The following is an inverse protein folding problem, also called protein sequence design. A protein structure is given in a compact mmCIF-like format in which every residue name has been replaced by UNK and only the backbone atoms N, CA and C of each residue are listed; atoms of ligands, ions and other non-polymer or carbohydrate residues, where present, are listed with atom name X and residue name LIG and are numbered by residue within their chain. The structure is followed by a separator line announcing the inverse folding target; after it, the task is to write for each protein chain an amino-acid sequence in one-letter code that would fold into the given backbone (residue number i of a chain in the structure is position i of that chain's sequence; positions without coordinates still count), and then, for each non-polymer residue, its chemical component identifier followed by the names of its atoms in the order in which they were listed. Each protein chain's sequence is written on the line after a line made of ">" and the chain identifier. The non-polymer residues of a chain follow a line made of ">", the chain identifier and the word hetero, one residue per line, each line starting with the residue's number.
data_IF_749892357875
#
_entry.id   IF_749892357875
#
_cell.length_a   1.000
_cell.length_b   1.000
_cell.length_c   1.000
_cell.angle_alpha   90.00
_cell.angle_beta   90.00
_cell.angle_gamma   90.00
#
_symmetry.space_group_name_H-M   'P 1'
#
loop_
_entity.id
_entity.type
_entity.pdbx_description
1 polymer ?
#
# COMPACT_ATOMS: atom_id res chain seq x y z
N UNK A 1 -21.23 -7.83 -18.00
CA UNK A 1 -20.84 -7.01 -16.69
C UNK A 1 -19.60 -6.99 -16.98
N UNK A 2 -19.37 -5.32 -16.22
CA UNK A 2 -18.39 -4.55 -16.43
C UNK A 2 -17.87 -4.53 -14.92
N UNK A 3 -16.81 -5.30 -14.58
CA UNK A 3 -15.78 -5.31 -13.31
C UNK A 3 -15.31 -4.14 -12.74
N UNK A 4 -15.81 -3.15 -11.89
CA UNK A 4 -14.77 -1.85 -11.39
C UNK A 4 -14.03 -2.62 -9.95
N UNK A 5 -13.28 -2.01 -9.78
CA UNK A 5 -12.15 -2.19 -9.15
C UNK A 5 -12.13 -1.20 -8.71
N UNK A 6 -12.30 -0.86 -7.29
CA UNK A 6 -11.83 0.40 -6.44
C UNK A 6 -11.17 0.21 -5.47
N UNK A 7 -9.95 0.96 -5.16
CA UNK A 7 -8.58 0.89 -4.50
C UNK A 7 -9.16 1.87 -3.15
N UNK A 8 -7.68 1.44 -2.54
CA UNK A 8 -8.01 2.36 -1.23
C UNK A 8 -7.25 3.92 -1.62
N UNK A 9 -7.66 4.64 -1.02
CA UNK A 9 -7.52 6.53 -1.39
C UNK A 9 -6.51 6.53 -0.84
N UNK A 10 -5.82 6.04 -0.26
CA UNK A 10 -4.47 6.39 1.12
C UNK A 10 -3.23 6.87 -0.29
N UNK A 11 -3.22 7.64 -0.27
CA UNK A 11 -2.16 8.01 -1.56
C UNK A 11 -0.69 8.23 -0.65
N UNK A 12 0.29 7.59 -0.69
CA UNK A 12 1.46 8.12 -0.06
C UNK A 12 2.55 7.20 -1.47
N UNK A 13 3.63 8.20 -1.64
CA UNK A 13 4.76 7.66 -1.99
C UNK A 13 5.43 6.30 -1.79
N UNK A 14 5.71 5.43 -2.75
CA UNK A 14 6.11 4.09 -2.22
C UNK A 14 7.62 4.05 -1.48
N UNK A 15 8.54 5.44 -1.35
CA UNK A 15 9.61 5.15 -0.43
C UNK A 15 8.87 5.25 1.21
N UNK A 16 7.40 5.85 1.18
CA UNK A 16 7.32 5.45 2.75
C UNK A 16 7.00 4.74 3.20
N UNK A 17 6.40 3.29 2.38
CA UNK A 17 6.11 2.24 2.51
C UNK A 17 7.33 1.50 2.69
N UNK A 18 8.35 1.12 2.16
CA UNK A 18 9.73 0.55 2.28
C UNK A 18 9.98 1.08 3.73
N UNK A 19 10.18 2.40 3.92
CA UNK A 19 11.01 2.83 5.61
C UNK A 19 10.13 2.49 6.08
N UNK A 20 8.59 1.95 5.79
CA UNK A 20 7.71 1.55 6.68
C UNK A 20 7.89 0.39 7.37
N UNK A 21 7.90 -0.30 6.15
CA UNK A 21 8.14 -2.10 6.70
C UNK A 21 10.05 -2.48 7.04
N UNK A 22 10.95 -1.63 6.79
CA UNK A 22 12.05 -2.05 6.51
C UNK A 22 12.89 -1.13 8.00
N UNK A 23 12.34 -0.01 8.76
CA UNK A 23 13.02 0.77 9.58
C UNK A 23 11.87 0.72 10.60
N UNK A 24 11.02 1.01 10.52
CA UNK A 24 9.79 1.27 11.69
C UNK A 24 8.57 -0.19 12.38
N UNK A 25 9.04 -1.19 11.03
CA UNK A 25 8.45 -2.55 11.24
C UNK A 25 9.26 -3.70 12.40
N UNK A 26 8.95 -3.45 13.85
CA UNK A 26 9.81 -4.67 14.68
C UNK A 26 9.54 -5.80 14.24
N UNK A 27 8.66 -6.55 13.67
CA UNK A 27 8.00 -7.63 13.28
C UNK A 27 8.72 -8.17 11.92
N UNK A 28 9.42 -7.31 10.77
CA UNK A 28 9.76 -7.60 9.71
C UNK A 28 11.06 -8.67 10.05
N UNK A 29 12.00 -7.99 11.05
CA UNK A 29 13.12 -8.36 11.39
C UNK A 29 14.24 -8.23 10.00
N UNK A 30 14.05 -7.06 8.90
CA UNK A 30 14.81 -7.19 8.18
C UNK A 30 16.04 -6.89 7.58
N UNK A 31 17.29 -7.28 7.25
CA UNK A 31 18.40 -6.65 7.81
C UNK A 31 18.81 -6.12 6.26
N UNK A 32 17.88 -6.06 5.35
CA UNK A 32 17.59 -5.44 3.98
C UNK A 32 17.93 -3.78 4.32
N UNK A 33 18.54 -3.54 2.88
CA UNK A 33 19.38 -1.92 2.89
C UNK A 33 18.34 -1.08 2.50
N UNK A 34 18.03 0.45 2.76
CA UNK A 34 17.68 1.28 1.61
C UNK A 34 18.26 2.10 1.18
N UNK A 35 17.91 2.15 -0.21
CA UNK A 35 18.69 2.51 -1.14
C UNK A 35 17.72 3.32 -1.89
N UNK A 36 18.18 4.75 -2.51
CA UNK A 36 17.27 5.45 -3.24
C UNK A 36 17.90 5.70 -4.71
N UNK A 37 17.61 5.56 -5.96
CA UNK A 37 17.01 5.65 -6.85
C UNK A 37 16.65 6.62 -7.59
N UNK A 38 16.77 7.43 -9.10
CA UNK A 38 16.43 8.19 -8.96
C UNK A 38 15.17 8.00 -9.93
N UNK A 39 13.95 9.13 -9.60
CA UNK A 39 12.31 8.40 -10.17
C UNK A 39 12.45 8.28 -11.94
N UNK A 40 11.85 7.62 -12.26
CA UNK A 40 11.74 7.11 -13.78
C UNK A 40 10.95 8.71 -14.13
N UNK A 41 11.16 9.08 -15.53
CA UNK A 41 10.69 10.24 -15.84
C UNK A 41 9.10 9.84 -16.09
N UNK A 42 8.48 8.66 -15.98
CA UNK A 42 6.96 9.02 -16.52
C UNK A 42 6.25 8.08 -15.18
N UNK A 43 6.95 8.02 -14.06
CA UNK A 43 6.33 7.88 -12.57
C UNK A 43 5.35 9.13 -11.93
N UNK A 44 4.05 9.01 -11.75
CA UNK A 44 3.45 10.09 -10.88
C UNK A 44 4.03 10.18 -9.39
N UNK A 45 4.38 10.60 -8.76
CA UNK A 45 4.89 10.86 -7.73
C UNK A 45 3.57 10.52 -6.60
N UNK A 46 2.52 10.48 -6.36
CA UNK A 46 1.34 10.23 -5.66
C UNK A 46 0.26 10.11 -6.74
N UNK A 47 -0.42 8.86 -6.11
CA UNK A 47 -1.39 8.32 -6.28
C UNK A 47 -2.75 8.25 -5.30
N UNK A 48 -3.83 9.64 -5.52
CA UNK A 48 -5.08 9.90 -4.23
C UNK A 48 -6.20 9.46 -5.08
N UNK A 49 -7.19 8.43 -5.19
CA UNK A 49 -8.29 8.17 -6.02
C UNK A 49 -9.06 8.86 -5.10
N UNK A 50 -10.28 9.79 -5.95
CA UNK A 50 -11.48 10.18 -4.97
C UNK A 50 -12.62 9.19 -5.28
N UNK A 51 -12.89 8.03 -3.84
CA UNK A 51 -13.68 7.27 -3.46
C UNK A 51 -14.89 7.34 -3.28
N UNK A 52 -15.14 8.90 -3.16
CA UNK A 52 -16.94 9.27 -2.38
C UNK A 52 -17.75 8.99 -3.70
N UNK A 53 -17.64 8.25 -5.28
CA UNK A 53 -18.75 7.42 -5.56
C UNK A 53 -19.02 6.11 -5.38
N UNK A 54 -17.53 5.65 -4.47
CA UNK A 54 -18.37 4.02 -4.09
C UNK A 54 -18.57 3.98 -2.82
N UNK A 55 -18.39 4.98 -2.03
CA UNK A 55 -19.11 5.49 -0.77
C UNK A 55 -20.72 5.53 -1.06
N UNK A 56 -20.97 6.67 -1.84
CA UNK A 56 -22.53 7.07 -2.27
C UNK A 56 -23.24 5.90 -2.57
N UNK A 57 -22.67 5.11 -3.72
CA UNK A 57 -23.04 4.14 -4.29
C UNK A 57 -23.30 3.13 -4.61
N UNK A 58 -22.28 2.44 -3.77
CA UNK A 58 -21.80 0.89 -2.91
C UNK A 58 -21.58 0.78 -1.44
N UNK A 59 -22.42 1.80 -0.81
CA UNK A 59 -22.05 1.95 0.52
C UNK A 59 -20.72 1.18 0.99
N UNK A 60 -19.52 1.83 0.43
CA UNK A 60 -18.29 0.81 0.16
C UNK A 60 -16.95 2.01 0.72
N UNK A 61 -16.72 1.58 2.18
CA UNK A 61 -15.65 2.08 2.06
C UNK A 61 -14.11 1.07 2.48
N UNK A 62 -12.66 1.61 2.51
CA UNK A 62 -11.78 0.99 2.80
C UNK A 62 -11.69 0.36 4.34
N UNK A 63 -11.80 -0.47 4.42
CA UNK A 63 -12.36 -1.00 6.05
C UNK A 63 -10.72 -1.71 6.94
N UNK A 64 -9.59 -2.04 5.73
CA UNK A 64 -8.24 -2.39 6.29
C UNK A 64 -7.68 -1.24 6.67
N UNK A 65 -6.67 -0.81 7.87
CA UNK A 65 -6.00 0.27 7.90
C UNK A 65 -4.43 -0.23 7.34
N UNK A 66 -3.80 0.48 6.66
CA UNK A 66 -2.62 0.12 6.00
C UNK A 66 -1.50 -1.38 7.05
N UNK A 67 -1.65 -0.39 8.33
CA UNK A 67 -0.70 -1.69 9.27
C UNK A 67 -1.50 -2.99 9.10
N UNK A 68 -2.68 -3.37 9.20
CA UNK A 68 -3.19 -4.71 9.19
C UNK A 68 -3.02 -5.34 7.79
N UNK A 69 -3.48 -4.73 7.11
CA UNK A 69 -3.31 -5.45 5.35
C UNK A 69 -1.55 -5.39 5.49
N UNK A 70 -0.73 -4.92 5.69
CA UNK A 70 0.99 -5.06 5.72
C UNK A 70 1.45 -6.42 6.72
N UNK A 71 0.51 -7.05 7.69
CA UNK A 71 0.38 -7.90 8.53
C UNK A 71 0.21 -9.31 7.55
N UNK A 72 -1.27 -9.10 6.84
CA UNK A 72 -1.83 -10.04 6.38
C UNK A 72 -0.41 -10.50 5.28
N UNK A 73 0.00 -9.31 4.62
CA UNK A 73 0.64 -9.44 3.42
C UNK A 73 2.12 -10.31 3.64
N UNK A 74 2.25 -9.69 4.92
CA UNK A 74 4.19 -10.27 4.80
C UNK A 74 3.53 -11.21 5.50
N UNK A 75 2.83 -11.75 6.44
CA UNK A 75 2.68 -13.31 6.85
C UNK A 75 2.55 -14.46 5.69
N UNK A 76 1.35 -13.72 4.58
CA UNK A 76 1.27 -14.77 3.47
C UNK A 76 2.41 -15.07 3.20
N UNK A 77 3.54 -14.01 2.45
CA UNK A 77 4.65 -14.06 2.06
C UNK A 77 5.85 -15.11 2.62
N UNK A 78 5.15 -14.99 4.51
CA UNK A 78 6.47 -15.65 4.93
C UNK A 78 5.98 -17.40 4.88
N UNK A 79 4.47 -17.68 4.56
CA UNK A 79 4.27 -19.09 4.24
C UNK A 79 4.00 -19.34 3.05
N UNK A 80 4.40 -18.73 2.04
CA UNK A 80 4.51 -19.25 0.80
C UNK A 80 5.88 -19.19 0.53
N UNK A 81 7.11 -19.41 0.79
CA UNK A 81 8.56 -19.55 0.64
C UNK A 81 8.70 -20.40 2.05
#
# INVERSE_FOLDING_TARGET
>A
MKRILVTGGAGFLESHLCKRIIVKWQHSNSKSKLIFKPLPQDDPKQRMPDISIAQEKLVWSPNIHLQEGLIKTIEYFKNFI
#
